data_IF_917373045558
#
_entry.id   IF_917373045558
#
_cell.length_a   1.000
_cell.length_b   1.000
_cell.length_c   1.000
_cell.angle_alpha   90.00
_cell.angle_beta   90.00
_cell.angle_gamma   90.00
#
_symmetry.space_group_name_H-M   'P 1'
#
loop_
_entity.id
_entity.type
_entity.pdbx_description
1 polymer ?
#
# COMPACT_ATOMS: atom_id res chain seq x y z
N UNK A 1 -4.66 27.48 -13.85
CA UNK A 1 -5.35 26.67 -14.46
C UNK A 1 -4.61 25.01 -13.84
N UNK A 2 -5.19 24.62 -13.87
CA UNK A 2 -4.78 22.55 -13.21
C UNK A 2 -3.76 21.90 -14.29
N UNK A 3 -3.09 21.65 -14.10
CA UNK A 3 -1.93 20.87 -14.72
C UNK A 3 -2.13 20.05 -15.78
N UNK A 4 -1.83 19.66 -17.08
CA UNK A 4 -2.16 18.55 -17.94
C UNK A 4 -2.79 17.61 -17.24
N UNK A 5 -4.28 16.70 -17.65
CA UNK A 5 -4.93 15.57 -16.87
C UNK A 5 -5.38 15.25 -15.87
N UNK A 6 -4.79 16.63 -14.93
CA UNK A 6 -5.38 16.71 -13.34
C UNK A 6 -6.79 17.16 -13.45
N UNK A 7 -7.68 16.00 -12.96
CA UNK A 7 -9.15 16.20 -12.59
C UNK A 7 -9.75 15.17 -13.76
N UNK A 8 -9.12 14.18 -14.52
CA UNK A 8 -9.19 13.34 -15.24
C UNK A 8 -9.76 12.51 -14.39
N UNK A 9 -11.37 11.91 -14.24
CA UNK A 9 -11.71 11.11 -13.61
C UNK A 9 -11.78 9.71 -14.27
N UNK A 10 -11.58 8.19 -13.72
CA UNK A 10 -11.80 6.82 -14.38
C UNK A 10 -12.74 6.65 -14.13
N UNK A 11 -13.48 5.80 -14.91
CA UNK A 11 -14.46 5.12 -15.10
C UNK A 11 -14.47 4.20 -13.62
N UNK A 12 -15.74 4.79 -12.51
CA UNK A 12 -15.92 3.91 -11.24
C UNK A 12 -15.56 2.14 -11.43
N UNK A 13 -15.05 1.65 -10.60
CA UNK A 13 -14.84 0.42 -10.90
C UNK A 13 -15.79 -0.44 -9.64
N UNK A 14 -16.75 -1.04 -9.46
CA UNK A 14 -17.63 -1.71 -8.25
C UNK A 14 -16.34 -2.89 -7.71
N UNK A 15 -16.33 -3.32 -6.82
CA UNK A 15 -15.38 -4.02 -5.98
C UNK A 15 -16.09 -4.88 -5.00
N UNK A 16 -16.10 -6.25 -4.60
CA UNK A 16 -16.57 -6.68 -3.54
C UNK A 16 -15.38 -7.62 -2.52
N UNK A 17 -16.29 -7.73 -1.38
CA UNK A 17 -15.57 -8.89 -0.69
C UNK A 17 -16.22 -9.53 0.21
N UNK A 18 -15.83 -10.52 0.91
CA UNK A 18 -16.50 -11.58 1.43
C UNK A 18 -15.50 -11.94 2.99
N UNK A 19 -16.08 -12.39 3.89
CA UNK A 19 -15.12 -12.33 5.21
C UNK A 19 -14.04 -13.18 5.07
N UNK A 20 -14.32 -14.14 4.15
CA UNK A 20 -13.33 -15.20 3.77
C UNK A 20 -11.64 -14.30 3.08
N UNK A 21 -11.98 -13.50 2.15
CA UNK A 21 -11.47 -12.85 1.68
C UNK A 21 -10.18 -11.47 3.04
N UNK A 22 -10.89 -10.97 3.36
CA UNK A 22 -10.27 -10.09 4.79
C UNK A 22 -9.77 -11.21 5.55
N UNK A 23 -9.91 -12.27 6.14
CA UNK A 23 -9.05 -13.55 6.80
C UNK A 23 -8.37 -13.66 6.17
N UNK A 24 -8.27 -14.19 4.86
CA UNK A 24 -6.99 -14.39 3.94
C UNK A 24 -6.39 -13.41 4.12
N UNK A 25 -6.34 -12.01 3.31
CA UNK A 25 -5.51 -10.78 3.42
C UNK A 25 -4.61 -10.81 4.65
N UNK A 26 -5.62 -10.49 5.79
CA UNK A 26 -4.80 -10.60 7.34
C UNK A 26 -4.06 -11.49 7.35
N UNK A 27 -3.97 -12.63 6.93
CA UNK A 27 -3.51 -14.01 7.33
C UNK A 27 -2.32 -13.66 6.59
N UNK A 28 -2.22 -13.26 5.38
CA UNK A 28 -1.04 -13.56 4.37
C UNK A 28 0.29 -12.13 4.48
N UNK A 29 -0.74 -11.13 5.42
CA UNK A 29 0.39 -10.11 5.44
C UNK A 29 0.93 -9.97 7.08
N UNK A 30 0.68 -11.41 7.95
CA UNK A 30 1.21 -11.92 8.74
C UNK A 30 0.76 -11.67 10.48
N UNK A 31 -0.82 -11.70 10.41
CA UNK A 31 -1.65 -11.59 11.30
C UNK A 31 -1.25 -13.13 11.46
N UNK A 32 -1.10 -13.16 13.66
CA UNK A 32 -0.77 -14.22 14.04
C UNK A 32 -2.22 -14.78 14.66
N UNK A 33 -2.18 -16.20 15.53
CA UNK A 33 -2.95 -16.58 16.67
C UNK A 33 -3.38 -15.19 17.44
N UNK A 34 -2.54 -14.19 18.29
CA UNK A 34 -2.83 -13.50 19.08
C UNK A 34 -3.41 -11.98 18.66
N UNK A 35 -4.16 -12.37 17.11
CA UNK A 35 -4.97 -11.30 16.90
C UNK A 35 -6.03 -11.83 15.71
N UNK A 36 -6.70 -12.89 16.62
CA UNK A 36 -8.08 -13.54 16.55
C UNK A 36 -8.99 -12.31 15.36
N UNK A 37 -9.45 -10.97 16.42
CA UNK A 37 -10.04 -10.32 15.70
C UNK A 37 -9.61 -9.47 14.28
N UNK A 38 -8.69 -10.35 13.75
CA UNK A 38 -8.56 -10.28 12.30
C UNK A 38 -8.59 -11.57 11.20
N UNK A 39 -8.53 -12.86 12.32
CA UNK A 39 -8.72 -14.09 11.55
C UNK A 39 -9.09 -14.85 12.01
N UNK A 40 -10.57 -14.86 12.89
CA UNK A 40 -11.47 -15.34 12.97
C UNK A 40 -12.88 -14.68 13.24
N UNK A 41 -13.85 -14.70 11.98
CA UNK A 41 -15.23 -14.18 12.02
C UNK A 41 -16.17 -13.73 13.19
N UNK A 42 -16.16 -14.96 13.85
CA UNK A 42 -16.81 -14.81 15.03
C UNK A 42 -16.36 -14.57 16.41
N UNK A 43 -15.29 -14.09 16.00
CA UNK A 43 -14.42 -13.06 17.41
C UNK A 43 -15.50 -11.65 17.75
N UNK A 44 -15.56 -11.49 18.96
CA UNK A 44 -16.96 -10.45 19.28
C UNK A 44 -16.30 -9.20 18.99
N UNK A 45 -15.04 -9.19 18.30
CA UNK A 45 -14.23 -7.89 18.12
C UNK A 45 -13.93 -7.60 16.69
N UNK A 46 -14.47 -9.35 15.91
CA UNK A 46 -13.72 -9.53 14.36
C UNK A 46 -13.91 -7.69 14.15
N UNK A 47 -12.91 -7.73 12.69
CA UNK A 47 -12.54 -6.52 12.01
C UNK A 47 -11.78 -6.87 10.79
N UNK A 48 -11.89 -6.07 9.64
CA UNK A 48 -10.90 -5.88 8.98
C UNK A 48 -9.66 -4.91 8.60
N UNK A 49 -8.55 -5.69 8.54
CA UNK A 49 -7.16 -4.39 8.81
C UNK A 49 -7.24 -3.60 7.75
N UNK A 50 -6.93 -2.20 8.05
CA UNK A 50 -7.31 -1.41 7.41
C UNK A 50 -6.52 -0.98 6.23
N UNK A 51 -5.42 -1.32 5.80
CA UNK A 51 -4.75 -1.67 4.62
C UNK A 51 -5.74 -2.22 3.68
N UNK A 52 -6.49 -2.68 3.49
CA UNK A 52 -7.29 -3.91 2.89
C UNK A 52 -7.88 -3.37 1.45
N UNK A 53 -8.25 -2.26 1.47
CA UNK A 53 -8.43 -1.24 0.36
C UNK A 53 -7.53 -1.44 -0.71
N UNK A 54 -5.97 -0.98 -0.38
CA UNK A 54 -5.16 -1.44 -1.74
C UNK A 54 -5.17 -2.07 -2.37
N UNK A 55 -5.83 -3.36 -2.11
CA UNK A 55 -5.79 -4.27 -3.22
C UNK A 55 -7.61 -4.43 -3.59
N UNK A 56 -8.24 -3.90 -3.49
CA UNK A 56 -9.46 -3.80 -4.63
C UNK A 56 -9.20 -3.56 -6.08
N UNK A 57 -8.41 -2.48 -6.14
CA UNK A 57 -8.05 -2.27 -7.91
C UNK A 57 -7.73 -3.40 -8.20
N UNK A 58 -7.00 -3.96 -7.85
CA UNK A 58 -6.41 -5.50 -8.61
C UNK A 58 -7.74 -6.76 -8.51
N UNK A 59 -8.35 -7.03 -7.16
CA UNK A 59 -9.61 -7.80 -6.69
C UNK A 59 -10.90 -7.58 -7.53
N UNK A 60 -11.19 -6.24 -7.63
CA UNK A 60 -12.21 -5.71 -8.13
C UNK A 60 -13.81 -6.30 -7.20
N UNK A 61 -14.16 -7.13 -7.99
CA UNK A 61 -15.66 -7.57 -7.76
C UNK A 61 -15.40 -9.24 -7.80
N UNK A 62 -14.34 -9.94 -8.29
CA UNK A 62 -13.69 -10.99 -8.91
C UNK A 62 -13.78 -12.06 -7.25
N UNK A 63 -14.13 -13.33 -7.47
CA UNK A 63 -14.18 -14.27 -6.49
C UNK A 63 -13.17 -15.15 -7.13
N UNK A 64 -12.91 -15.12 -8.04
CA UNK A 64 -11.66 -15.64 -8.83
C UNK A 64 -10.15 -15.68 -9.26
N UNK A 65 -9.39 -16.10 -9.93
CA UNK A 65 -8.24 -15.53 -10.10
C UNK A 65 -8.31 -14.57 -11.23
N UNK A 66 -7.82 -13.70 -11.39
CA UNK A 66 -7.73 -12.48 -12.36
C UNK A 66 -6.57 -12.57 -13.02
N UNK A 67 -6.89 -11.89 -14.80
CA UNK A 67 -6.15 -11.81 -15.31
C UNK A 67 -5.04 -10.98 -15.59
N UNK A 68 -4.36 -10.34 -15.04
CA UNK A 68 -3.65 -9.11 -14.81
C UNK A 68 -3.49 -8.40 -16.31
N UNK A 69 -2.97 -9.03 -16.87
CA UNK A 69 -2.71 -8.87 -18.39
C UNK A 69 -3.92 -7.89 -19.15
N UNK A 70 -5.33 -9.04 -19.01
CA UNK A 70 -6.01 -8.52 -19.90
C UNK A 70 -6.73 -7.27 -19.05
N UNK A 71 -6.76 -7.30 -17.31
CA UNK A 71 -7.53 -6.10 -16.46
C UNK A 71 -6.44 -4.85 -16.78
N UNK A 72 -5.19 -4.68 -17.13
CA UNK A 72 -4.64 -3.66 -16.53
C UNK A 72 -4.47 -3.41 -18.43
N UNK A 73 -5.50 -2.09 -18.27
CA UNK A 73 -5.62 -1.41 -19.30
C UNK A 73 -5.07 -0.18 -19.55
N UNK A 74 -4.37 0.17 -20.31
CA UNK A 74 -3.93 1.74 -20.52
C UNK A 74 -5.00 2.52 -20.76
N UNK A 75 -4.86 3.29 -19.78
CA UNK A 75 -6.47 4.73 -20.18
C UNK A 75 -5.77 5.90 -20.81
N UNK A 76 -6.14 6.32 -21.89
CA UNK A 76 -5.30 7.57 -22.26
C UNK A 76 -5.89 8.81 -21.63
N UNK A 77 -4.69 9.68 -20.79
CA UNK A 77 -5.25 10.29 -19.92
C UNK A 77 -5.20 12.00 -21.33
N UNK A 78 -6.39 12.70 -21.04
CA UNK A 78 -6.48 13.92 -22.07
C UNK A 78 -5.44 14.86 -21.72
N UNK A 79 -4.86 15.77 -22.52
CA UNK A 79 -3.68 16.08 -22.20
C UNK A 79 -2.42 15.84 -22.25
N UNK A 80 -1.96 14.75 -21.94
CA UNK A 80 -1.07 14.10 -22.06
C UNK A 80 -0.68 13.44 -22.89
N UNK A 81 0.83 12.62 -23.01
CA UNK A 81 1.39 11.93 -23.90
C UNK A 81 0.55 10.01 -23.83
N UNK A 82 0.36 9.77 -24.85
CA UNK A 82 0.19 8.17 -24.43
C UNK A 82 1.32 7.18 -23.44
N UNK A 83 0.74 7.16 -22.50
CA UNK A 83 1.98 6.26 -21.44
C UNK A 83 2.47 5.09 -21.41
N UNK A 84 3.15 4.19 -21.97
CA UNK A 84 3.30 3.09 -21.54
C UNK A 84 3.06 2.34 -20.19
N UNK A 85 2.17 1.52 -19.62
CA UNK A 85 2.38 0.71 -18.35
C UNK A 85 3.10 -0.46 -18.43
N UNK A 86 3.41 -1.12 -19.21
CA UNK A 86 4.94 -2.16 -19.21
C UNK A 86 5.84 -1.44 -18.53
N UNK A 87 6.04 -0.09 -18.40
CA UNK A 87 7.24 0.78 -17.75
C UNK A 87 7.14 1.28 -17.22
N UNK A 88 5.71 1.12 -15.73
CA UNK A 88 5.83 1.64 -14.88
C UNK A 88 6.19 0.83 -13.86
N UNK A 89 6.81 1.42 -12.41
CA UNK A 89 6.56 1.49 -11.28
C UNK A 89 5.86 2.14 -10.46
N UNK A 90 5.81 1.18 -9.47
CA UNK A 90 5.37 1.82 -8.02
C UNK A 90 6.02 3.13 -7.38
N UNK A 91 5.95 3.97 -7.34
CA UNK A 91 7.10 5.15 -6.69
C UNK A 91 6.45 4.80 -4.72
N UNK A 92 5.29 5.27 -4.66
CA UNK A 92 4.79 6.01 -3.35
C UNK A 92 3.34 5.40 -3.33
N UNK A 93 2.76 5.12 -2.29
CA UNK A 93 1.31 4.94 -1.79
C UNK A 93 0.99 5.89 -0.37
N UNK A 94 0.49 6.13 -0.43
CA UNK A 94 -0.52 6.97 0.93
C UNK A 94 -1.89 6.66 1.26
N UNK A 95 -2.49 5.86 2.07
CA UNK A 95 -3.67 5.62 2.58
C UNK A 95 -4.12 5.98 3.69
N UNK A 96 -5.24 7.00 3.66
CA UNK A 96 -5.50 7.56 4.89
C UNK A 96 -7.19 6.73 5.35
N UNK A 97 -7.46 6.38 6.61
CA UNK A 97 -8.16 5.54 6.98
C UNK A 97 -9.72 6.54 7.67
N UNK A 98 -10.42 6.76 6.81
CA UNK A 98 -11.61 7.72 7.18
C UNK A 98 -12.44 6.68 7.81
N UNK A 99 -13.30 5.75 7.63
CA UNK A 99 -14.07 4.89 8.37
C UNK A 99 -13.53 3.30 8.23
N UNK A 100 -13.71 2.53 9.59
CA UNK A 100 -13.90 1.54 9.62
C UNK A 100 -14.33 0.74 8.35
N UNK A 101 -13.90 -0.36 7.38
CA UNK A 101 -14.39 -1.46 6.86
C UNK A 101 -15.47 -2.36 7.48
N UNK A 102 -16.44 -2.42 6.58
CA UNK A 102 -17.74 -3.81 6.80
C UNK A 102 -16.56 -5.08 6.87
N UNK A 103 -17.28 -6.07 7.47
CA UNK A 103 -16.08 -7.31 7.45
C UNK A 103 -16.63 -8.18 6.26
N UNK A 104 -18.04 -7.62 5.78
CA UNK A 104 -18.04 -8.34 4.17
C UNK A 104 -18.88 -6.89 3.24
N UNK A 105 -18.45 -7.12 2.26
CA UNK A 105 -19.41 -6.11 1.27
C UNK A 105 -20.40 -6.77 1.10
N UNK A 106 -21.19 -7.82 1.42
CA UNK A 106 -22.35 -8.43 0.89
C UNK A 106 -23.22 -7.49 1.60
N UNK A 107 -24.25 -6.89 0.64
CA UNK A 107 -25.99 -6.57 0.95
C UNK A 107 -25.67 -4.99 0.77
N UNK A 108 -24.07 -4.61 0.41
CA UNK A 108 -24.15 -3.25 0.06
C UNK A 108 -22.89 -2.71 -1.28
N UNK A 109 -23.37 -1.69 -1.88
CA UNK A 109 -22.83 -1.33 -2.98
C UNK A 109 -21.32 -0.60 -2.71
N UNK A 110 -20.52 -0.99 -3.19
CA UNK A 110 -19.03 -0.20 -2.90
C UNK A 110 -18.29 -0.15 -4.46
N UNK A 111 -17.67 0.70 -4.28
CA UNK A 111 -16.81 0.92 -5.72
C UNK A 111 -15.22 2.13 -5.50
N UNK A 112 -14.55 1.67 -5.72
CA UNK A 112 -13.46 3.04 -5.91
C UNK A 112 -13.42 3.69 -7.40
N UNK A 113 -13.45 5.05 -6.86
CA UNK A 113 -13.42 6.38 -7.50
C UNK A 113 -11.87 6.50 -7.94
N UNK A 114 -11.48 6.83 -9.18
CA UNK A 114 -10.46 7.13 -8.91
C UNK A 114 -10.09 8.31 -10.39
N UNK A 115 -9.27 9.27 -9.31
CA UNK A 115 -9.06 10.81 -10.32
C UNK A 115 -7.44 11.04 -10.49
N UNK A 116 -7.20 11.66 -11.42
CA UNK A 116 -5.52 12.03 -11.26
C UNK A 116 -5.61 13.36 -11.04
N UNK A 117 -4.48 13.32 -9.68
CA UNK A 117 -4.41 14.68 -9.04
C UNK A 117 -2.99 15.22 -9.40
N UNK A 118 -2.05 14.85 -10.16
CA UNK A 118 -1.37 15.27 -11.01
C UNK A 118 -0.05 14.30 -11.97
N UNK A 119 0.31 14.86 -12.75
CA UNK A 119 1.08 14.70 -14.17
C UNK A 119 2.54 15.43 -14.19
N UNK A 120 3.85 14.76 -14.07
CA UNK A 120 4.78 15.41 -14.20
C UNK A 120 5.98 14.78 -14.63
N UNK A 121 6.42 16.02 -15.97
CA UNK A 121 7.41 15.51 -16.45
C UNK A 121 8.78 15.71 -15.66
N UNK A 122 9.67 14.61 -15.39
CA UNK A 122 10.24 14.59 -15.02
C UNK A 122 11.89 14.50 -16.13
N UNK A 123 11.30 15.06 -17.52
CA UNK A 123 12.83 14.83 -18.24
C UNK A 123 12.87 13.48 -18.88
N UNK A 124 14.31 13.34 -19.57
CA UNK A 124 15.08 11.70 -19.51
C UNK A 124 14.68 10.88 -18.71
N UNK A 125 14.40 11.14 -17.05
CA UNK A 125 14.07 10.08 -16.33
C UNK A 125 12.47 9.53 -16.42
N UNK A 126 11.97 10.40 -16.72
CA UNK A 126 10.45 9.60 -17.04
C UNK A 126 9.05 10.50 -16.53
N UNK A 127 8.32 10.16 -16.62
CA UNK A 127 6.92 11.24 -16.33
C UNK A 127 5.90 10.30 -14.50
N UNK A 128 5.98 11.36 -13.71
CA UNK A 128 5.24 11.05 -12.78
C UNK A 128 3.48 11.17 -13.13
N UNK A 129 2.87 10.12 -12.78
CA UNK A 129 1.54 10.12 -12.69
C UNK A 129 0.63 9.68 -11.32
N UNK A 130 0.32 10.63 -10.76
CA UNK A 130 -0.42 10.90 -9.41
C UNK A 130 -1.99 10.70 -9.70
N UNK A 131 -2.33 9.91 -8.86
CA UNK A 131 -3.94 9.44 -8.80
C UNK A 131 -4.23 9.61 -7.15
N UNK A 132 -5.48 9.36 -7.50
CA UNK A 132 -5.81 9.76 -5.97
C UNK A 132 -7.44 8.62 -6.00
N UNK A 133 -7.68 7.33 -5.34
CA UNK A 133 -8.90 6.45 -5.64
C UNK A 133 -9.21 6.81 -4.06
N UNK A 134 -10.47 6.84 -4.05
CA UNK A 134 -11.57 6.72 -2.77
C UNK A 134 -12.26 5.34 -3.18
N UNK A 135 -12.54 4.95 -1.76
CA UNK A 135 -13.32 3.55 -1.75
C UNK A 135 -14.56 4.48 -0.67
N UNK A 136 -16.07 3.70 -1.97
CA UNK A 136 -16.97 4.26 -1.66
C UNK A 136 -18.04 3.49 -1.55
N UNK A 137 -18.82 4.07 -0.46
CA UNK A 137 -20.19 3.02 -0.16
C UNK A 137 -21.25 4.12 -1.13
N UNK A 138 -21.63 3.32 -1.97
CA UNK A 138 -22.44 4.02 -2.75
C UNK A 138 -23.74 4.72 -2.36
N UNK A 139 -24.33 3.79 -1.53
CA UNK A 139 -25.71 3.90 -1.14
C UNK A 139 -26.22 4.79 -0.07
N UNK A 140 -24.54 5.35 1.03
CA UNK A 140 -24.60 6.26 2.08
C UNK A 140 -24.02 7.40 1.40
N UNK A 141 -22.98 7.35 0.32
CA UNK A 141 -22.44 8.27 -0.54
C UNK A 141 -20.86 8.66 0.77
N UNK A 142 -20.55 7.41 1.75
CA UNK A 142 -19.44 7.64 2.44
C UNK A 142 -18.11 7.02 1.94
N UNK A 143 -17.06 8.02 2.56
CA UNK A 143 -15.63 7.10 2.14
C UNK A 143 -15.27 6.58 2.64
N UNK A 144 -14.63 5.59 3.03
CA UNK A 144 -14.14 5.10 3.70
C UNK A 144 -12.57 4.57 3.96
N UNK A 145 -12.12 4.82 2.60
CA UNK A 145 -10.54 5.05 2.61
C UNK A 145 -10.37 5.37 1.31
N UNK A 146 -9.12 6.77 1.26
CA UNK A 146 -8.59 7.34 0.23
C UNK A 146 -6.82 6.89 0.43
N UNK A 147 -7.02 6.54 -0.80
CA UNK A 147 -5.15 6.19 -1.36
C UNK A 147 -4.67 7.39 -2.60
N UNK A 148 -3.86 7.98 -2.17
CA UNK A 148 -2.94 8.79 -3.11
C UNK A 148 -1.55 7.87 -3.36
N UNK A 149 -1.80 7.65 -5.10
CA UNK A 149 -0.76 7.05 -5.54
C UNK A 149 0.29 7.87 -6.00
N UNK A 150 1.73 7.04 -6.59
CA UNK A 150 2.38 8.17 -7.45
C UNK A 150 2.98 6.49 -8.59
N UNK A 151 2.64 6.49 -9.71
CA UNK A 151 3.64 5.63 -10.88
C UNK A 151 4.50 6.06 -11.27
N UNK A 152 5.71 6.04 -11.26
CA UNK A 152 7.36 6.32 -12.36
C UNK A 152 7.14 5.58 -13.48
N UNK A 153 6.62 6.18 -14.75
CA UNK A 153 7.07 5.77 -16.06
C UNK A 153 8.18 6.29 -16.58
N UNK A 154 9.05 5.22 -16.68
CA UNK A 154 10.57 4.93 -16.66
C UNK A 154 10.65 5.61 -18.21
N UNK A 155 11.63 6.44 -18.40
CA UNK A 155 11.71 7.07 -19.50
C UNK A 155 11.10 7.60 -20.56
N UNK A 156 9.84 7.92 -20.27
CA UNK A 156 8.47 8.65 -20.79
C UNK A 156 8.56 10.20 -20.18
N UNK A 157 9.61 11.26 -20.30
CA UNK A 157 9.16 11.85 -20.32
C UNK A 157 9.91 12.64 -21.65
N UNK A 158 10.13 14.59 -21.19
CA UNK A 158 10.68 15.13 -21.82
C UNK A 158 9.58 15.86 -23.05
N UNK A 159 8.45 15.62 -22.36
CA UNK A 159 7.18 16.42 -22.86
C UNK A 159 6.54 17.41 -22.95
N UNK A 160 7.39 18.54 -21.69
CA UNK A 160 7.20 19.94 -21.89
C UNK A 160 6.11 20.11 -20.69
N UNK A 161 5.88 19.07 -20.30
CA UNK A 161 5.17 19.12 -18.69
C UNK A 161 5.38 19.95 -18.17
N UNK A 162 4.80 20.14 -16.81
CA UNK A 162 5.08 20.82 -14.95
C UNK A 162 5.87 19.60 -14.09
N UNK A 163 7.00 20.27 -13.47
CA UNK A 163 7.71 19.15 -13.12
C UNK A 163 7.47 19.00 -11.80
N UNK A 164 6.34 19.54 -11.32
CA UNK A 164 5.74 18.68 -10.17
C UNK A 164 6.05 19.35 -8.61
N UNK A 165 5.48 19.54 -7.32
CA UNK A 165 6.06 20.01 -6.26
C UNK A 165 7.37 19.38 -6.26
N UNK A 166 7.75 20.17 -5.06
CA UNK A 166 9.38 19.43 -4.21
C UNK A 166 8.35 17.96 -3.65
N UNK A 167 9.64 16.83 -3.70
CA UNK A 167 8.85 16.16 -3.00
C UNK A 167 9.24 15.98 -0.83
N UNK A 168 7.67 15.78 -0.27
CA UNK A 168 7.92 15.71 1.21
C UNK A 168 8.74 14.69 1.64
N UNK A 169 9.54 14.61 1.94
CA UNK A 169 10.43 13.42 2.82
C UNK A 169 10.36 13.75 4.23
N UNK A 170 10.08 11.91 4.85
CA UNK A 170 10.39 12.12 6.07
C UNK A 170 11.93 11.35 6.92
N UNK A 171 12.92 11.88 6.94
CA UNK A 171 13.44 11.14 6.90
C UNK A 171 13.82 10.50 8.43
N UNK A 172 14.51 9.36 8.50
CA UNK A 172 15.03 9.11 10.08
C UNK A 172 15.73 9.93 10.59
N UNK A 173 15.17 10.42 12.34
CA UNK A 173 16.24 11.42 12.85
C UNK A 173 17.48 10.69 13.00
N UNK A 174 18.29 11.86 12.78
CA UNK A 174 19.95 11.76 12.57
C UNK A 174 20.02 10.81 14.02
N UNK A 175 20.05 11.44 15.39
CA UNK A 175 20.47 11.35 16.56
C UNK A 175 19.59 10.80 17.57
N UNK A 176 18.45 9.97 17.56
CA UNK A 176 17.83 9.33 17.88
C UNK A 176 17.72 7.34 17.37
N UNK A 177 17.88 6.70 18.56
CA UNK A 177 17.72 5.06 18.01
C UNK A 177 16.47 5.02 17.52
N UNK A 178 15.77 4.01 17.02
CA UNK A 178 14.84 3.63 16.64
C UNK A 178 13.62 3.16 17.78
N UNK A 179 12.85 3.22 18.16
CA UNK A 179 11.97 3.18 19.64
C UNK A 179 11.57 1.98 19.49
N UNK A 180 11.43 1.66 18.44
CA UNK A 180 10.98 0.04 17.88
C UNK A 180 11.61 -0.61 16.49
N UNK A 181 12.62 -2.10 16.69
CA UNK A 181 12.71 -2.66 15.92
C UNK A 181 12.12 -4.43 15.25
N UNK A 182 11.83 -4.13 14.43
CA UNK A 182 10.89 -5.43 13.94
C UNK A 182 11.33 -5.80 12.52
N UNK A 183 11.41 -7.34 13.04
CA UNK A 183 11.53 -8.45 12.27
C UNK A 183 10.35 -9.15 11.43
N UNK A 184 10.05 -9.26 10.11
CA UNK A 184 9.49 -10.05 9.43
C UNK A 184 10.02 -11.04 8.69
N UNK A 185 10.20 -12.08 8.60
CA UNK A 185 10.88 -13.02 8.18
C UNK A 185 9.88 -13.66 6.98
N UNK A 186 10.11 -13.66 5.84
CA UNK A 186 9.09 -14.10 4.40
C UNK A 186 9.27 -15.35 4.61
N UNK A 187 8.47 -16.53 3.74
CA UNK A 187 8.77 -17.57 2.87
C UNK A 187 9.33 -17.95 1.74
N UNK A 188 9.78 -18.84 0.69
CA UNK A 188 9.61 -18.86 -0.33
C UNK A 188 8.37 -18.90 -1.56
N UNK A 189 7.28 -19.36 -0.73
CA UNK A 189 6.43 -19.49 -0.87
C UNK A 189 5.07 -18.48 -0.89
N UNK A 190 5.72 -17.15 0.00
CA UNK A 190 4.53 -16.10 0.10
C UNK A 190 4.21 -14.93 -0.53
N UNK A 191 5.14 -14.53 -1.77
CA UNK A 191 4.38 -14.31 -3.42
C UNK A 191 3.24 -14.79 -3.29
N UNK A 192 3.37 -16.50 -3.52
CA UNK A 192 1.98 -17.56 -4.16
C UNK A 192 0.67 -17.13 -3.63
N UNK A 193 1.28 -17.06 -2.04
CA UNK A 193 0.49 -16.83 -1.26
C UNK A 193 -0.39 -15.04 -1.39
N UNK A 194 0.23 -14.56 -1.19
CA UNK A 194 0.10 -13.38 -1.23
C UNK A 194 -0.91 -12.32 -2.74
N UNK A 195 -0.85 -13.32 -3.50
CA UNK A 195 -1.48 -12.67 -4.98
C UNK A 195 -2.93 -13.08 -4.64
N UNK A 196 -3.23 -13.84 -3.88
CA UNK A 196 -4.70 -14.58 -3.88
C UNK A 196 -5.38 -13.43 -3.99
N UNK A 197 -5.17 -12.53 -2.96
CA UNK A 197 -5.69 -11.26 -2.28
C UNK A 197 -6.22 -10.47 -3.75
N UNK A 198 -5.41 -10.72 -4.51
CA UNK A 198 -5.65 -10.00 -6.35
C UNK A 198 -4.56 -9.31 -7.28
N UNK A 199 -3.61 -9.47 -6.91
CA UNK A 199 -2.50 -8.66 -8.00
C UNK A 199 -1.87 -10.40 -7.97
N UNK A 200 -2.67 -10.80 -9.23
CA UNK A 200 -1.76 -11.66 -10.00
C UNK A 200 -0.37 -11.84 -11.15
N UNK A 201 -0.11 -10.81 -11.02
CA UNK A 201 0.84 -10.42 -11.88
C UNK A 201 1.55 -11.13 -12.15
N UNK A 202 2.14 -12.07 -13.61
CA UNK A 202 3.24 -12.85 -13.27
C UNK A 202 5.00 -13.08 -12.39
N UNK A 203 4.88 -11.31 -12.76
CA UNK A 203 6.29 -11.11 -11.76
C UNK A 203 6.56 -11.73 -10.77
N UNK A 204 5.41 -11.89 -9.79
CA UNK A 204 5.80 -12.40 -8.86
C UNK A 204 5.00 -14.07 -8.20
N UNK A 205 5.29 -14.92 -9.46
CA UNK A 205 5.04 -16.06 -9.74
C UNK A 205 5.94 -16.88 -10.58
N UNK A 206 6.30 -16.48 -11.60
CA UNK A 206 7.16 -17.19 -12.69
C UNK A 206 8.61 -15.98 -12.30
N UNK A 207 9.68 -17.37 -12.48
CA UNK A 207 11.10 -16.37 -12.32
C UNK A 207 11.61 -15.72 -13.52
N UNK A 208 10.75 -16.57 -14.88
CA UNK A 208 11.08 -15.61 -16.05
C UNK A 208 10.96 -14.07 -16.49
N UNK A 209 10.02 -13.60 -15.83
CA UNK A 209 9.87 -11.81 -16.12
C UNK A 209 10.51 -11.27 -15.22
N UNK A 210 11.05 -11.91 -14.27
CA UNK A 210 12.15 -11.54 -13.05
C UNK A 210 13.08 -11.54 -13.69
N UNK A 211 13.65 -12.73 -14.30
CA UNK A 211 14.92 -12.34 -15.18
C UNK A 211 15.08 -11.36 -16.01
N UNK A 212 14.34 -11.42 -16.85
CA UNK A 212 13.72 -10.96 -18.10
C UNK A 212 14.22 -9.05 -17.66
N UNK A 213 13.75 -8.72 -16.60
CA UNK A 213 13.93 -7.61 -15.72
C UNK A 213 15.15 -6.91 -15.02
N UNK A 214 15.76 -8.19 -14.95
CA UNK A 214 17.34 -7.72 -14.00
C UNK A 214 16.81 -7.98 -12.57
N UNK A 215 16.24 -8.56 -11.80
CA UNK A 215 15.69 -8.97 -10.72
C UNK A 215 16.36 -10.43 -10.13
N UNK A 216 16.82 -11.64 -11.16
CA UNK A 216 17.41 -12.73 -11.27
C UNK A 216 16.05 -13.46 -10.36
N UNK A 217 15.11 -13.01 -10.84
CA UNK A 217 13.82 -13.71 -10.90
C UNK A 217 12.78 -13.23 -9.85
N UNK A 218 11.76 -14.01 -9.53
CA UNK A 218 10.79 -13.71 -8.67
C UNK A 218 10.70 -13.24 -7.73
N UNK A 219 10.12 -11.63 -7.57
CA UNK A 219 10.07 -10.43 -6.56
C UNK A 219 8.98 -10.81 -5.67
N UNK A 220 8.75 -10.26 -4.43
CA UNK A 220 7.80 -9.64 -3.38
C UNK A 220 6.76 -9.04 -4.19
N UNK A 221 5.62 -9.06 -3.42
CA UNK A 221 4.50 -7.87 -3.97
C UNK A 221 4.98 -7.04 -3.27
N UNK A 222 5.82 -5.32 -3.61
CA UNK A 222 5.38 -4.26 -3.27
C UNK A 222 4.61 -4.26 -2.31
N UNK A 223 3.44 -4.07 -2.58
CA UNK A 223 2.14 -4.46 -1.34
C UNK A 223 2.35 -4.96 -0.39
N UNK A 224 3.25 -6.04 -0.86
CA UNK A 224 2.95 -7.01 0.75
C UNK A 224 3.84 -6.82 1.92
N UNK A 225 5.16 -6.22 1.41
CA UNK A 225 5.97 -4.98 1.79
C UNK A 225 5.62 -3.94 2.98
N UNK A 226 4.75 -2.99 1.90
CA UNK A 226 3.83 -1.96 2.28
C UNK A 226 2.54 -2.57 3.77
N UNK A 227 1.87 -3.41 3.15
CA UNK A 227 1.29 -4.03 4.00
C UNK A 227 1.16 -4.70 5.28
N UNK A 228 2.46 -5.45 5.43
CA UNK A 228 3.24 -6.57 6.25
C UNK A 228 3.81 -5.45 7.15
N UNK A 229 4.55 -4.03 6.63
CA UNK A 229 4.98 -3.47 7.55
C UNK A 229 4.07 -2.61 8.50
N UNK A 230 3.03 -1.81 7.63
CA UNK A 230 1.36 -1.36 8.51
C UNK A 230 1.18 -2.14 10.01
N UNK A 231 0.75 -3.42 8.90
CA UNK A 231 0.08 -4.60 10.21
C UNK A 231 1.66 -4.82 11.26
N UNK A 232 2.40 -4.77 11.16
CA UNK A 232 3.77 -4.55 12.08
C UNK A 232 3.61 -3.73 13.22
N UNK A 233 3.60 -2.46 12.27
CA UNK A 233 3.72 -0.77 13.43
C UNK A 233 2.25 -0.66 13.90
N UNK A 234 1.35 -1.07 13.58
CA UNK A 234 0.04 -1.00 14.84
C UNK A 234 -0.12 -1.86 15.28
N UNK A 235 0.34 -3.18 15.07
CA UNK A 235 0.58 -4.27 16.19
C UNK A 235 1.72 -3.98 17.44
N UNK A 236 2.83 -3.60 17.26
CA UNK A 236 4.08 -2.96 17.75
C UNK A 236 3.80 -1.54 18.61
N UNK A 237 3.10 -0.98 17.81
CA UNK A 237 2.87 0.72 18.26
C UNK A 237 1.66 0.63 18.76
N UNK A 238 0.50 0.58 18.07
CA UNK A 238 -1.04 0.79 18.06
C UNK A 238 -1.27 -0.23 18.83
N UNK A 239 -0.76 -1.45 19.71
CA UNK A 239 -1.52 -2.97 20.48
C UNK A 239 -2.76 -3.52 19.19
N UNK A 240 -2.40 -3.45 18.01
CA UNK A 240 -2.83 -4.48 17.06
C UNK A 240 -4.52 -3.81 16.75
N UNK A 241 -4.64 -2.54 17.33
CA UNK A 241 -6.19 -2.31 17.34
C UNK A 241 -6.58 -1.50 16.05
N UNK A 242 -7.01 -1.83 15.13
CA UNK A 242 -7.52 -1.13 13.56
C UNK A 242 -8.01 0.92 14.28
N UNK A 243 -8.78 0.93 15.22
CA UNK A 243 -8.65 2.57 15.24
C UNK A 243 -7.30 3.21 15.64
N UNK A 244 -6.30 2.83 16.16
CA UNK A 244 -5.24 3.01 16.32
C UNK A 244 -3.85 3.62 15.14
N UNK A 245 -4.29 3.49 14.04
CA UNK A 245 -3.79 4.25 13.02
C UNK A 245 -4.49 4.91 11.79
N UNK A 246 -4.85 6.38 11.56
CA UNK A 246 -5.59 6.94 10.71
C UNK A 246 -4.72 6.84 8.96
N UNK A 247 -3.15 6.91 9.10
CA UNK A 247 -2.79 7.36 8.28
C UNK A 247 -1.53 6.41 8.17
N UNK A 248 -1.17 6.06 6.74
CA UNK A 248 -0.01 5.19 6.53
C UNK A 248 0.43 5.38 5.31
N UNK A 249 1.93 5.92 4.76
CA UNK A 249 2.76 6.37 3.33
C UNK A 249 3.96 5.61 3.32
N UNK A 250 4.33 5.06 1.97
CA UNK A 250 5.87 4.71 1.60
C UNK A 250 5.97 4.96 0.82
N UNK A 251 7.20 5.23 0.58
CA UNK A 251 7.91 4.82 -1.32
C UNK A 251 8.81 3.42 -1.17
N UNK A 252 8.30 2.93 -2.11
CA UNK A 252 8.86 1.54 -2.88
C UNK A 252 10.59 1.68 -3.35
N UNK A 253 11.21 1.69 -2.94
CA UNK A 253 12.81 1.57 -3.07
C UNK A 253 13.84 0.23 -3.85
N UNK A 254 13.05 -0.64 -3.43
CA UNK A 254 14.24 -1.92 -3.89
C UNK A 254 13.01 -3.04 -3.82
N UNK A 255 13.32 -3.87 -5.15
CA UNK A 255 12.57 -5.39 -4.65
C UNK A 255 13.16 -6.06 -3.99
N UNK A 256 12.80 -7.13 -3.08
CA UNK A 256 11.85 -8.42 -2.16
C UNK A 256 12.34 -9.48 -2.58
N UNK A 257 12.75 -10.23 -2.36
CA UNK A 257 13.26 -11.80 -3.04
C UNK A 257 12.10 -12.39 -1.57
N UNK A 258 11.13 -13.41 -2.56
CA UNK A 258 10.72 -14.26 -1.48
C UNK A 258 11.50 -15.30 -0.45
N UNK A 259 11.68 -15.56 0.61
CA UNK A 259 12.50 -15.96 1.83
C UNK A 259 13.12 -14.68 2.21
N UNK A 260 13.05 -13.52 2.18
CA UNK A 260 14.13 -12.37 2.48
C UNK A 260 13.26 -12.46 3.79
N UNK A 261 14.57 -11.85 5.18
CA UNK A 261 13.95 -11.40 5.91
C UNK A 261 13.79 -9.64 5.90
N UNK A 262 12.68 -9.23 6.18
CA UNK A 262 12.28 -7.65 6.65
C UNK A 262 12.74 -7.10 7.75
N UNK A 263 13.97 -5.66 8.05
CA UNK A 263 13.97 -5.44 9.51
C UNK A 263 13.14 -3.81 8.82
N UNK A 264 12.25 -3.73 9.90
CA UNK A 264 11.23 -2.22 10.45
C UNK A 264 11.80 -1.44 11.52
N UNK A 265 12.73 -0.22 10.89
CA UNK A 265 12.80 0.45 11.92
C UNK A 265 12.08 1.66 12.08
N UNK A 266 11.59 1.86 13.76
CA UNK A 266 10.71 2.92 13.78
C UNK A 266 10.66 3.85 14.96
N UNK A 267 10.63 5.64 14.24
CA UNK A 267 10.56 6.47 15.27
C UNK A 267 9.64 7.48 15.89
N UNK A 268 9.01 7.24 16.55
CA UNK A 268 7.89 8.16 17.64
C UNK A 268 8.76 9.46 17.49
N UNK A 269 8.10 10.66 16.93
CA UNK A 269 8.20 11.73 16.42
C UNK A 269 7.94 13.06 17.38
N UNK A 270 6.70 12.60 18.36
CA UNK A 270 6.21 12.94 19.01
C UNK A 270 4.03 13.15 19.02
N UNK A 271 3.50 12.74 20.31
CA UNK A 271 2.56 13.30 20.25
C UNK A 271 1.77 15.05 19.84
N UNK A 272 0.48 14.49 19.01
CA UNK A 272 -0.22 15.89 18.70
C UNK A 272 -1.47 15.92 19.89
N UNK A 273 -2.29 16.58 19.51
CA UNK A 273 -3.26 17.06 20.77
C UNK A 273 -4.30 16.33 21.28
N UNK A 274 -4.61 15.17 19.57
CA UNK A 274 -5.47 14.37 19.20
C UNK A 274 -4.95 13.07 19.64
N UNK A 275 -3.70 12.92 20.37
CA UNK A 275 -3.20 11.63 20.90
C UNK A 275 -2.64 11.19 19.64
N UNK A 276 -2.74 11.80 18.46
CA UNK A 276 -1.96 10.73 17.30
C UNK A 276 -0.35 11.11 17.45
N UNK A 277 0.08 10.04 17.04
CA UNK A 277 2.25 9.84 17.26
C UNK A 277 2.15 10.40 15.71
N UNK A 278 3.34 11.08 15.00
CA UNK A 278 4.17 10.70 13.83
C UNK A 278 4.72 9.80 14.54
N UNK A 279 4.65 8.64 13.40
CA UNK A 279 5.61 7.60 13.02
C UNK A 279 6.34 7.35 11.77
N UNK A 280 7.71 8.04 12.01
CA UNK A 280 8.65 7.45 10.67
C UNK A 280 9.19 6.20 10.75
N UNK A 281 9.63 5.62 9.38
CA UNK A 281 9.70 4.59 9.59
C UNK A 281 10.99 4.33 8.09
N UNK A 282 11.59 3.18 8.10
CA UNK A 282 12.41 2.48 7.20
C UNK A 282 12.36 1.15 7.37
N UNK A 283 12.19 0.21 6.25
CA UNK A 283 11.82 -1.17 6.07
C UNK A 283 13.18 -1.74 5.18
N UNK A 284 13.96 -2.64 5.24
CA UNK A 284 15.20 -3.32 4.63
C UNK A 284 15.21 -4.11 4.74
N UNK A 285 16.29 -5.06 3.29
CA UNK A 285 16.41 -6.76 4.00
C UNK A 285 17.34 -6.56 5.10
N UNK A 286 17.17 -7.65 5.67
CA UNK A 286 18.24 -7.71 6.75
C UNK A 286 19.31 -7.67 6.19
N UNK A 287 20.12 -7.08 6.82
CA UNK A 287 21.87 -6.41 6.00
C UNK A 287 21.80 -5.98 4.34
N UNK A 288 20.54 -5.61 4.15
CA UNK A 288 20.21 -5.81 2.66
C UNK A 288 20.08 -3.60 2.15
N UNK A 289 19.27 -3.84 1.36
CA UNK A 289 19.00 -2.61 0.78
C UNK A 289 17.49 -2.11 1.59
N UNK A 290 17.62 -0.60 1.43
CA UNK A 290 16.02 -0.18 1.77
C UNK A 290 15.36 -0.44 0.76
N UNK A 291 13.98 -1.25 1.18
CA UNK A 291 12.77 -1.79 0.48
C UNK A 291 11.31 -0.43 0.45
N UNK A 292 11.59 -0.02 1.95
CA UNK A 292 10.39 0.74 2.09
C UNK A 292 11.00 2.30 2.33
N UNK A 293 10.80 3.30 1.78
CA UNK A 293 11.78 4.56 2.10
C UNK A 293 10.75 5.71 2.20
N UNK A 294 10.87 6.58 3.39
CA UNK A 294 9.78 7.63 3.19
C UNK A 294 8.62 7.53 4.23
N UNK A 295 8.70 6.66 4.97
CA UNK A 295 7.81 5.70 5.80
C UNK A 295 7.13 6.92 6.61
N UNK A 296 5.83 7.02 6.22
CA UNK A 296 5.23 7.54 7.98
C UNK A 296 3.75 7.54 7.83
N UNK A 297 3.48 7.20 9.18
CA UNK A 297 2.40 6.78 9.91
C UNK A 297 2.11 7.52 10.84
N UNK A 298 0.46 7.63 11.40
CA UNK A 298 -0.20 8.87 12.30
C UNK A 298 -0.71 7.23 12.99
N UNK A 299 -0.49 6.94 14.20
CA UNK A 299 -0.73 6.34 15.30
C UNK A 299 -0.98 6.59 16.41
N UNK A 300 -1.74 5.91 17.07
CA UNK A 300 -2.27 6.26 18.76
C UNK A 300 -1.28 5.29 18.96
N UNK A 301 -0.52 5.46 20.01
CA UNK A 301 0.91 4.62 20.21
C UNK A 301 0.34 4.11 21.71
N UNK A 302 0.06 3.33 21.89
CA UNK A 302 -0.45 2.40 23.13
C UNK A 302 1.34 1.73 23.61
N UNK A 303 1.28 1.99 25.06
CA UNK A 303 2.30 0.74 25.93
C UNK A 303 3.65 2.03 26.22
N UNK A 304 3.77 3.21 26.06
CA UNK A 304 5.40 3.49 26.23
C UNK A 304 5.21 3.88 27.27
N UNK A 305 4.55 3.39 28.67
CA UNK A 305 4.41 3.82 30.10
C UNK A 305 4.82 2.24 31.08
N UNK A 306 5.27 1.23 30.06
CA UNK A 306 5.34 0.29 31.12
C UNK A 306 6.51 -0.38 30.75
N UNK A 307 8.08 -0.06 30.58
CA UNK A 307 9.22 -0.66 31.17
C UNK A 307 9.84 -0.43 31.85
N UNK A 308 9.05 -0.95 32.93
CA UNK A 308 9.35 -1.44 34.81
C UNK A 308 9.14 -3.27 34.65
N UNK A 309 10.17 -3.84 34.63
CA UNK A 309 10.64 -4.57 35.62
C UNK A 309 11.79 -5.37 35.84
#
# INVERSE_FOLDING_TARGET
>A
MSGPGVGFEYPPVKVTWLQRDVLLFANTIGATVDELHFLYEFHPKFAVFPTYPVILPFKKDSQEVVDYYKESKAVQIPGIPKLDYTRVVDGQRKIQFLKPLPTSSEGRNFETRQKVIGVYDKGRPGTVLETQMDLVDVDSGEVHARVTSSGFFIGQGNWGGPKGPATENYPPPKDKAPDATIEVQTSAELALLYRLNGDYNPLHADPEPGKKMGFGGTIMHGLYSWNSTAHSLLKELGGGDPANIKEYQARFASPVRPGDKLVTNAWVMGVNQDGWSEVRFVTQVAGGKVVLSNGLALIKVTGQGKSKL
#
